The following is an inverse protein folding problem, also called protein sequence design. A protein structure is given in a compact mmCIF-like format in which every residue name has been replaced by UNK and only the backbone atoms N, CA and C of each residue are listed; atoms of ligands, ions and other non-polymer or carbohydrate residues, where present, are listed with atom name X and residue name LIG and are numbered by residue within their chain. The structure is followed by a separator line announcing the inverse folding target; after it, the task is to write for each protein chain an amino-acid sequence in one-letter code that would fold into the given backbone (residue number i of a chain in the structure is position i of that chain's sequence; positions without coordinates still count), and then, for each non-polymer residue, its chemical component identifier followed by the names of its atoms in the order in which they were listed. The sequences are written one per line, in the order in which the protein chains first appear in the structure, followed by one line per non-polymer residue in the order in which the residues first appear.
data_IF_357689347981
#
_entry.id   IF_357689347981
#
_cell.length_a   1.000
_cell.length_b   1.000
_cell.length_c   1.000
_cell.angle_alpha   90.00
_cell.angle_beta   90.00
_cell.angle_gamma   90.00
#
_symmetry.space_group_name_H-M   'P 1'
#
loop_
_entity.id
_entity.type
_entity.pdbx_description
1 polymer ?
#
# COMPACT_ATOMS: atom_id res chain seq x y z
N UNK A 1 -0.87 27.59 20.13
CA UNK A 1 -2.23 25.96 19.66
C UNK A 1 -3.44 26.35 20.51
N UNK A 2 -4.37 26.56 19.63
CA UNK A 2 -6.02 26.18 20.44
C UNK A 2 -6.09 24.72 21.51
N UNK A 3 -6.20 25.19 22.68
CA UNK A 3 -6.37 23.85 23.44
C UNK A 3 -8.23 23.20 23.14
N UNK A 4 -8.07 22.09 22.56
CA UNK A 4 -9.69 21.89 22.24
C UNK A 4 -10.08 21.80 23.87
N UNK A 5 -11.33 22.42 24.09
CA UNK A 5 -11.88 21.73 25.30
C UNK A 5 -11.63 20.44 25.57
N UNK A 6 -11.95 19.54 27.27
CA UNK A 6 -12.05 18.65 27.49
C UNK A 6 -13.80 18.28 27.07
N UNK A 7 -13.82 16.84 26.52
CA UNK A 7 -14.89 16.33 25.49
C UNK A 7 -16.24 16.05 26.99
N UNK A 8 -17.39 16.71 27.51
CA UNK A 8 -18.31 16.01 28.68
C UNK A 8 -19.11 15.13 28.03
N UNK A 9 -19.38 14.78 26.68
CA UNK A 9 -20.42 13.78 26.48
C UNK A 9 -19.76 12.75 25.75
N UNK A 10 -20.32 11.37 26.30
CA UNK A 10 -19.51 9.99 26.12
C UNK A 10 -19.31 9.75 24.45
N UNK A 11 -19.65 10.18 23.75
CA UNK A 11 -19.36 10.86 22.21
C UNK A 11 -18.37 11.33 22.17
N UNK A 12 -18.04 12.91 22.43
CA UNK A 12 -17.09 13.57 22.82
C UNK A 12 -15.69 12.64 23.04
N UNK A 13 -16.20 11.80 23.94
CA UNK A 13 -14.68 11.26 24.73
C UNK A 13 -14.36 10.24 23.98
N UNK A 14 -15.46 9.42 22.92
CA UNK A 14 -15.16 8.28 22.38
C UNK A 14 -13.96 8.79 21.02
N UNK A 15 -14.64 10.41 20.70
CA UNK A 15 -14.02 11.00 19.48
C UNK A 15 -12.30 11.59 19.68
N UNK A 16 -12.63 12.07 20.83
CA UNK A 16 -11.25 11.99 21.78
C UNK A 16 -10.09 11.19 21.51
N UNK A 17 -10.28 10.32 21.94
CA UNK A 17 -10.00 8.43 22.19
C UNK A 17 -9.40 8.17 20.78
N UNK A 18 -10.27 8.46 19.58
CA UNK A 18 -9.85 7.93 18.36
C UNK A 18 -8.88 8.98 17.78
N UNK A 19 -9.06 10.27 17.99
CA UNK A 19 -7.75 11.39 18.12
C UNK A 19 -6.38 11.21 18.44
N UNK A 20 -6.90 10.73 19.91
CA UNK A 20 -5.26 10.11 20.80
C UNK A 20 -4.55 8.74 20.50
N UNK A 21 -5.62 8.49 19.95
CA UNK A 21 -4.66 7.19 18.58
C UNK A 21 -3.45 7.48 17.84
N UNK A 22 -4.24 8.39 17.15
CA UNK A 22 -3.24 8.97 15.95
C UNK A 22 -2.00 10.01 16.47
N UNK A 23 -2.23 11.01 17.70
CA UNK A 23 -1.22 11.10 18.12
C UNK A 23 -0.34 10.40 18.55
N UNK A 24 -0.42 9.31 19.37
CA UNK A 24 0.41 8.48 19.46
C UNK A 24 1.26 7.51 18.65
N UNK A 25 0.97 7.47 17.58
CA UNK A 25 1.18 6.72 16.01
C UNK A 25 2.27 8.08 15.19
N UNK A 26 1.99 9.08 15.98
CA UNK A 26 3.31 10.32 15.08
C UNK A 26 4.11 10.11 16.17
N UNK A 27 4.02 10.06 17.81
CA UNK A 27 5.24 10.04 18.49
C UNK A 27 5.84 8.05 18.05
N UNK A 28 5.17 7.89 17.97
CA UNK A 28 5.91 6.10 17.64
C UNK A 28 6.65 6.47 16.31
N UNK A 29 5.77 7.07 15.55
CA UNK A 29 6.56 7.52 13.67
C UNK A 29 8.25 8.19 14.07
N UNK A 30 7.81 9.16 15.00
CA UNK A 30 9.37 10.13 15.44
C UNK A 30 10.05 9.24 15.74
N UNK A 31 9.72 8.10 16.91
CA UNK A 31 10.94 7.16 17.04
C UNK A 31 11.42 6.62 16.56
N UNK A 32 10.71 5.81 15.61
CA UNK A 32 11.08 5.08 14.19
C UNK A 32 12.13 5.63 13.54
N UNK A 33 11.39 7.15 12.89
CA UNK A 33 12.55 8.12 12.32
C UNK A 33 13.66 8.15 12.89
N UNK A 34 13.68 8.41 14.30
CA UNK A 34 15.32 8.56 15.04
C UNK A 34 16.05 7.05 14.94
N UNK A 35 15.33 6.10 15.02
CA UNK A 35 16.12 5.04 14.91
C UNK A 35 16.74 4.36 13.91
N UNK A 36 15.92 4.48 13.13
CA UNK A 36 16.08 4.04 11.63
C UNK A 36 16.58 5.20 10.65
N UNK A 37 17.50 5.70 9.50
CA UNK A 37 17.69 6.45 8.29
C UNK A 37 16.62 5.15 7.40
N UNK A 38 16.05 6.43 6.17
CA UNK A 38 15.92 5.67 5.22
C UNK A 38 16.46 4.61 4.39
N UNK A 39 15.60 3.74 4.49
CA UNK A 39 16.01 2.40 4.00
C UNK A 39 14.84 1.04 4.68
N UNK A 40 15.43 -0.39 3.93
CA UNK A 40 14.95 -1.64 4.18
C UNK A 40 14.08 -1.25 5.64
N UNK A 41 14.57 -0.65 6.76
CA UNK A 41 14.22 -1.09 8.24
C UNK A 41 13.28 -0.66 8.51
N UNK A 42 13.56 0.77 8.55
CA UNK A 42 12.72 1.68 8.50
C UNK A 42 11.20 1.57 7.78
N UNK A 43 11.50 1.09 6.08
CA UNK A 43 10.31 0.68 5.39
C UNK A 43 9.39 -0.57 6.40
N UNK A 44 10.09 -1.49 6.48
CA UNK A 44 9.74 -2.46 7.40
C UNK A 44 9.13 -1.82 8.89
N UNK A 45 9.60 -1.08 9.35
CA UNK A 45 9.28 -0.66 10.73
C UNK A 45 8.20 -0.02 10.42
N UNK A 46 7.94 1.20 9.15
CA UNK A 46 6.58 1.47 9.01
C UNK A 46 5.79 1.06 8.78
N UNK A 47 5.97 -0.17 8.15
CA UNK A 47 4.58 -0.75 7.74
C UNK A 47 4.34 -1.60 8.69
N UNK A 48 4.59 -1.96 9.71
CA UNK A 48 4.68 -2.50 11.12
C UNK A 48 3.35 -1.31 11.91
N UNK A 49 4.09 -0.22 11.95
CA UNK A 49 3.34 0.47 12.77
C UNK A 49 1.99 1.23 11.89
N UNK A 50 2.14 0.89 11.01
CA UNK A 50 0.62 1.45 10.31
C UNK A 50 -0.09 -0.05 10.58
N UNK A 51 0.32 -0.88 10.46
CA UNK A 51 -0.67 -2.24 10.76
C UNK A 51 -0.92 -2.10 12.24
N UNK A 52 -0.16 -1.76 13.60
CA UNK A 52 -0.50 -1.57 14.59
C UNK A 52 -1.75 -0.53 14.77
N UNK A 53 -2.07 0.43 13.78
CA UNK A 53 -2.42 1.68 13.70
C UNK A 53 -3.46 1.47 13.41
N UNK A 54 -3.87 0.51 12.79
CA UNK A 54 -5.04 0.13 11.63
C UNK A 54 -5.80 -0.69 12.92
N UNK A 55 -4.96 -1.51 13.59
CA UNK A 55 -5.44 -2.53 14.69
C UNK A 55 -6.26 -1.29 15.45
N UNK A 56 -5.77 -0.60 16.28
CA UNK A 56 -5.56 0.25 16.93
C UNK A 56 -6.84 0.95 16.74
N UNK A 57 -7.32 1.44 15.68
CA UNK A 57 -8.55 2.29 14.83
C UNK A 57 -9.66 0.76 14.84
N UNK A 58 -9.89 0.16 14.45
CA UNK A 58 -10.38 -1.32 14.91
C UNK A 58 -10.99 -1.84 16.11
N UNK A 59 -9.98 -1.89 17.00
CA UNK A 59 -10.51 -1.70 18.23
C UNK A 59 -10.73 -0.67 18.55
N UNK A 60 -10.99 0.37 18.42
CA UNK A 60 -11.58 1.31 18.96
C UNK A 60 -12.94 1.62 17.94
N UNK A 61 -13.39 0.94 17.06
CA UNK A 61 -14.59 1.40 16.14
C UNK A 61 -15.73 0.13 17.02
N UNK A 62 -14.72 -1.50 17.06
CA UNK A 62 -15.44 -2.21 17.99
C UNK A 62 -16.00 -1.90 19.57
N UNK A 63 -15.33 -1.11 20.20
CA UNK A 63 -15.33 -0.42 21.54
C UNK A 63 -16.35 0.45 21.64
N UNK A 64 -16.84 1.34 20.01
CA UNK A 64 -17.38 2.27 19.99
C UNK A 64 -18.49 2.37 19.02
N UNK A 65 -18.68 1.00 19.20
CA UNK A 65 -19.82 0.91 18.04
C UNK A 65 -21.10 1.30 17.81
N UNK A 66 -21.93 2.76 18.67
CA UNK A 66 -22.53 3.44 18.84
C UNK A 66 -22.32 4.74 18.27
N UNK A 67 -20.99 5.19 18.17
CA UNK A 67 -20.53 6.57 18.06
C UNK A 67 -20.44 5.95 16.65
N UNK A 68 -19.52 4.82 16.36
CA UNK A 68 -19.03 4.84 15.29
C UNK A 68 -20.67 4.52 13.74
N UNK A 69 -21.96 3.91 14.64
CA UNK A 69 -23.06 3.82 13.70
C UNK A 69 -23.39 5.56 13.71
N UNK A 70 -23.55 5.86 15.08
CA UNK A 70 -23.76 7.62 14.44
C UNK A 70 -23.25 8.20 13.61
N UNK A 71 -21.76 8.10 13.25
CA UNK A 71 -20.81 8.90 12.76
C UNK A 71 -21.09 8.28 10.98
N UNK A 72 -22.12 6.90 10.61
CA UNK A 72 -22.21 6.58 9.45
C UNK A 72 -23.83 6.74 8.70
N UNK A 73 -24.38 7.03 10.04
CA UNK A 73 -25.58 7.85 9.70
C UNK A 73 -25.99 9.51 9.20
N UNK A 74 -24.27 9.79 9.56
CA UNK A 74 -24.32 11.28 9.12
C UNK A 74 -24.02 10.83 7.57
N UNK A 75 -24.71 11.10 6.56
CA UNK A 75 -24.70 11.39 5.14
C UNK A 75 -23.54 12.29 5.41
N UNK A 76 -22.10 12.42 4.72
CA UNK A 76 -21.50 13.65 4.89
C UNK A 76 -21.98 14.42 4.22
N UNK A 77 -22.85 15.44 4.61
CA UNK A 77 -23.40 16.92 3.78
C UNK A 77 -22.06 17.93 3.83
N UNK A 78 -21.48 17.68 5.05
CA UNK A 78 -20.09 18.54 4.96
C UNK A 78 -18.83 17.72 3.74
N UNK A 79 -18.53 18.01 3.33
CA UNK A 79 -17.16 17.82 2.49
C UNK A 79 -15.83 17.39 3.19
N UNK A 80 -15.68 18.14 4.40
CA UNK A 80 -14.74 17.93 5.37
C UNK A 80 -14.79 16.35 6.23
N UNK A 81 -16.36 15.81 6.55
CA UNK A 81 -16.68 15.10 7.16
C UNK A 81 -16.31 13.99 5.97
N UNK A 82 -16.94 14.07 4.74
CA UNK A 82 -16.01 13.21 3.24
C UNK A 82 -14.88 12.65 3.37
N UNK A 83 -14.31 13.61 3.36
CA UNK A 83 -12.87 13.41 3.43
C UNK A 83 -12.07 12.42 4.62
N UNK A 84 -12.60 12.86 5.44
CA UNK A 84 -12.49 11.96 7.20
C UNK A 84 -13.12 10.71 6.62
N UNK A 85 -14.51 9.95 6.34
CA UNK A 85 -14.55 9.20 5.61
C UNK A 85 -13.84 8.47 4.63
N UNK A 86 -13.36 8.95 3.91
CA UNK A 86 -12.48 8.68 2.77
C UNK A 86 -10.98 8.25 3.39
N UNK A 87 -10.59 8.85 4.01
CA UNK A 87 -9.38 8.77 5.17
C UNK A 87 -9.77 6.97 5.83
N UNK A 88 -10.82 7.06 6.62
CA UNK A 88 -10.98 5.94 7.28
C UNK A 88 -10.86 4.75 6.47
N UNK A 89 -11.65 4.70 5.05
CA UNK A 89 -11.91 3.69 4.27
C UNK A 89 -10.82 3.07 3.20
N UNK A 90 -9.73 4.02 3.02
CA UNK A 90 -8.70 3.92 2.34
C UNK A 90 -7.58 2.69 3.33
N UNK A 91 -7.73 2.51 4.73
CA UNK A 91 -7.05 1.47 5.26
C UNK A 91 -8.09 0.63 5.03
N UNK A 92 -8.91 0.26 4.52
CA UNK A 92 -9.87 -0.79 4.88
C UNK A 92 -9.44 -1.85 2.97
N UNK A 93 -9.94 -0.44 1.96
CA UNK A 93 -9.45 -1.03 0.56
C UNK A 93 -8.18 -1.03 0.31
N UNK A 94 -6.66 -0.91 1.01
CA UNK A 94 -5.61 -1.64 1.23
C UNK A 94 -4.98 -2.53 1.97
N UNK A 95 -6.35 -3.39 2.68
CA UNK A 95 -6.34 -4.70 3.09
C UNK A 95 -5.56 -6.05 1.76
N UNK A 96 -4.97 -6.36 2.41
CA UNK A 96 -4.98 -7.52 1.89
C UNK A 96 -5.43 -8.56 1.21
N UNK A 97 -5.46 -9.97 0.85
CA UNK A 97 -6.67 -10.88 0.98
C UNK A 97 -6.47 -11.70 2.03
N UNK A 98 -5.84 -11.61 2.86
CA UNK A 98 -5.31 -12.37 4.62
C UNK A 98 -5.12 -11.74 5.22
N UNK A 99 -5.67 -10.21 5.23
CA UNK A 99 -6.15 -8.96 5.94
C UNK A 99 -5.83 -8.09 6.77
N UNK A 100 -3.81 -8.13 6.71
CA UNK A 100 -3.07 -7.35 6.57
C UNK A 100 -2.74 -5.98 5.87
N UNK A 101 -2.47 -4.92 6.01
CA UNK A 101 -2.25 -4.12 5.07
C UNK A 101 -1.54 -3.90 4.51
N UNK A 102 -1.79 -3.55 2.83
CA UNK A 102 -0.89 -3.56 1.71
C UNK A 102 -0.04 -1.78 1.78
N UNK A 103 1.04 -1.56 2.59
CA UNK A 103 1.29 -0.36 2.56
C UNK A 103 1.94 0.66 2.16
N UNK A 104 1.95 0.07 0.51
CA UNK A 104 2.36 0.21 -0.54
C UNK A 104 1.15 1.26 -1.65
N UNK A 105 -0.33 0.16 -1.42
CA UNK A 105 -1.45 0.23 -1.95
C UNK A 105 -2.34 1.47 -0.97
N UNK A 106 -1.93 1.26 -0.04
CA UNK A 106 -2.35 2.50 0.96
C UNK A 106 -2.03 3.63 1.33
N UNK A 107 -0.55 3.71 0.87
CA UNK A 107 0.32 5.08 0.19
C UNK A 107 -0.61 5.63 -0.98
N UNK A 108 -0.33 4.50 -2.13
CA UNK A 108 -1.15 5.20 -3.44
C UNK A 108 -2.51 5.82 -3.26
N UNK A 109 -3.60 5.13 -1.75
CA UNK A 109 -4.82 5.35 -1.99
C UNK A 109 -4.73 6.87 -1.14
N UNK A 110 -4.01 6.99 0.17
CA UNK A 110 -4.06 8.46 0.52
C UNK A 110 -3.54 9.60 -0.31
N UNK A 111 -2.59 8.76 -1.17
CA UNK A 111 -1.93 10.09 -1.72
C UNK A 111 -2.70 10.80 -3.18
N UNK A 112 -3.65 9.88 -3.65
CA UNK A 112 -4.65 10.26 -4.49
C UNK A 112 -6.23 10.97 -3.58
N UNK A 113 -6.52 10.65 -2.60
CA UNK A 113 -7.44 11.37 -2.17
C UNK A 113 -6.73 12.56 -1.14
N UNK A 114 -5.22 12.76 -0.51
CA UNK A 114 -4.64 13.89 -0.38
C UNK A 114 -4.15 15.17 -1.07
N UNK A 115 -4.07 14.59 -2.62
CA UNK A 115 -4.40 15.49 -3.53
C UNK A 115 -5.50 15.96 -4.20
N UNK A 116 -6.69 15.05 -3.97
CA UNK A 116 -7.91 15.36 -4.27
C UNK A 116 -9.00 16.51 -2.62
N UNK A 117 -7.87 16.40 -1.97
CA UNK A 117 -8.39 17.47 -0.94
C UNK A 117 -7.55 18.87 -0.89
N UNK A 118 -9.30 19.93 -0.69
CA UNK A 118 -8.70 21.27 -0.23
C UNK A 118 -7.53 21.63 1.08
N UNK A 119 -6.88 21.93 1.27
CA UNK A 119 -6.22 22.64 2.38
C UNK A 119 -7.07 22.73 3.59
N UNK A 120 -8.27 23.43 3.47
CA UNK A 120 -9.38 23.15 4.34
C UNK A 120 -10.36 21.54 5.21
N UNK A 121 -9.63 21.01 4.54
CA UNK A 121 -10.05 19.15 4.27
C UNK A 121 -8.82 18.74 4.93
N UNK A 122 -7.84 19.18 3.85
CA UNK A 122 -6.50 18.21 4.71
C UNK A 122 -6.17 18.89 6.24
N UNK A 123 -6.44 20.03 6.52
CA UNK A 123 -6.35 20.11 8.16
C UNK A 123 -7.71 19.89 8.92
N UNK A 124 -8.83 19.44 8.27
CA UNK A 124 -9.66 19.20 9.28
C UNK A 124 -9.37 18.19 9.47
N UNK A 125 -8.66 16.87 8.41
CA UNK A 125 -8.59 15.20 8.97
C UNK A 125 -7.29 14.97 9.19
N UNK A 126 -6.14 15.80 9.39
CA UNK A 126 -4.97 16.41 10.40
C UNK A 126 -5.33 16.47 12.07
N UNK A 127 -6.35 16.87 12.15
CA UNK A 127 -6.97 17.52 13.57
C UNK A 127 -7.71 16.73 13.62
N UNK A 128 -8.64 16.08 13.15
CA UNK A 128 -9.57 14.95 13.90
C UNK A 128 -9.11 13.65 13.98
N UNK A 129 -7.85 12.95 13.02
CA UNK A 129 -7.02 11.99 13.29
C UNK A 129 -6.25 11.80 14.27
N UNK A 130 -5.71 13.22 13.76
CA UNK A 130 -4.28 13.48 15.25
C UNK A 130 -2.73 12.86 14.47
N UNK A 131 -3.23 12.58 12.82
CA UNK A 131 -2.01 11.79 12.26
C UNK A 131 -1.01 13.12 11.77
N UNK A 132 0.03 13.04 11.31
CA UNK A 132 0.23 14.33 10.68
C UNK A 132 1.82 13.52 10.33
N UNK A 133 2.52 13.66 9.26
CA UNK A 133 3.65 13.09 8.78
C UNK A 133 4.85 13.71 8.95
N UNK A 134 5.60 13.05 9.62
CA UNK A 134 7.21 13.73 9.79
C UNK A 134 7.80 13.82 8.72
N UNK A 135 9.00 14.57 8.35
CA UNK A 135 9.65 14.87 7.23
C UNK A 135 9.93 13.72 6.44
N UNK A 136 10.29 12.10 7.31
CA UNK A 136 11.22 10.85 6.35
C UNK A 136 9.68 10.95 5.94
N UNK A 137 8.82 10.52 6.61
CA UNK A 137 7.16 9.94 5.41
C UNK A 137 6.85 11.03 4.43
N UNK A 138 7.25 12.31 4.68
CA UNK A 138 6.90 13.13 3.30
C UNK A 138 7.95 12.44 2.29
N UNK A 139 9.17 12.28 2.64
CA UNK A 139 10.42 11.88 1.71
C UNK A 139 9.42 10.90 1.15
N UNK A 140 9.19 9.90 1.66
CA UNK A 140 8.73 8.91 1.31
C UNK A 140 7.81 8.27 0.83
N UNK A 141 6.58 9.27 0.93
CA UNK A 141 5.41 9.63 -0.15
C UNK A 141 5.48 10.24 -0.93
N UNK A 142 6.56 11.22 -1.27
CA UNK A 142 7.10 11.90 -2.77
C UNK A 142 7.94 10.85 -3.00
N UNK A 143 8.78 9.95 -2.73
CA UNK A 143 9.66 8.76 -3.78
C UNK A 143 8.51 7.88 -3.96
N UNK A 144 7.40 7.05 -3.23
CA UNK A 144 6.36 6.92 -4.23
C UNK A 144 5.68 7.16 -5.00
N UNK A 145 5.59 8.32 -4.96
CA UNK A 145 4.96 9.14 -6.09
C UNK A 145 5.70 8.76 -7.78
N UNK A 146 7.11 9.27 -7.06
CA UNK A 146 7.97 8.75 -8.51
C UNK A 146 7.79 7.40 -8.40
N UNK A 147 7.82 6.35 -8.05
CA UNK A 147 8.10 4.77 -8.06
C UNK A 147 6.94 4.50 -8.96
N UNK A 148 5.25 5.24 -8.61
CA UNK A 148 4.51 4.91 -8.88
C UNK A 148 4.44 4.08 -10.33
N UNK A 149 4.67 4.84 -11.45
CA UNK A 149 5.07 3.91 -13.03
C UNK A 149 5.30 2.52 -13.07
N UNK A 150 6.74 2.40 -11.95
CA UNK A 150 6.98 1.10 -11.93
C UNK A 150 6.62 -0.16 -11.22
N UNK A 151 5.47 0.56 -10.04
CA UNK A 151 4.58 -0.49 -9.98
C UNK A 151 3.60 -0.40 -10.78
N UNK A 152 3.25 0.43 -11.25
CA UNK A 152 2.10 0.12 -12.53
C UNK A 152 2.37 -0.82 -13.59
N UNK A 153 3.44 -1.12 -13.58
CA UNK A 153 4.11 -2.05 -15.11
C UNK A 153 3.58 -3.63 -14.75
N UNK A 154 3.17 -3.46 -13.44
CA UNK A 154 2.71 -4.86 -13.12
C UNK A 154 0.88 -5.01 -14.00
N UNK A 155 0.41 -3.81 -13.63
CA UNK A 155 -1.28 -3.99 -14.40
C UNK A 155 -1.33 -3.41 -15.74
N UNK A 156 -0.17 -2.80 -16.18
CA UNK A 156 0.16 -2.36 -17.58
C UNK A 156 0.07 -4.22 -18.02
N UNK A 157 1.36 -4.58 -17.52
CA UNK A 157 1.34 -5.57 -18.32
C UNK A 157 0.14 -7.12 -18.26
N UNK A 158 -0.68 -6.36 -17.13
CA UNK A 158 -1.71 -7.66 -17.27
C UNK A 158 -3.03 -7.24 -18.05
N UNK A 159 -3.16 -5.78 -18.15
CA UNK A 159 -3.94 -5.40 -19.20
C UNK A 159 -3.56 -5.79 -20.47
N UNK A 160 -2.46 -5.82 -21.01
CA UNK A 160 -1.81 -6.02 -22.19
C UNK A 160 -2.18 -7.79 -22.14
N UNK A 161 -1.91 -8.54 -21.31
CA UNK A 161 -2.40 -10.10 -21.48
C UNK A 161 -3.36 -10.52 -21.48
N UNK A 162 -4.35 -9.53 -20.79
CA UNK A 162 -5.67 -9.61 -21.03
C UNK A 162 -6.58 -9.56 -22.44
N UNK A 163 -6.06 -8.71 -23.35
CA UNK A 163 -6.64 -8.36 -24.09
C UNK A 163 -6.16 -9.23 -25.40
N UNK A 164 -4.88 -9.73 -25.21
CA UNK A 164 -3.93 -10.34 -25.85
C UNK A 164 -4.52 -11.73 -26.18
N UNK A 165 -4.97 -12.61 -24.65
CA UNK A 165 -5.34 -14.00 -24.27
C UNK A 165 -6.78 -13.71 -23.29
N UNK A 166 -7.88 -14.11 -24.10
CA UNK A 166 -9.04 -13.78 -23.49
C UNK A 166 -9.72 -15.09 -22.25
N UNK A 167 -8.78 -15.87 -22.47
CA UNK A 167 -8.70 -16.62 -20.89
C UNK A 167 -8.64 -16.17 -20.18
N UNK A 168 -8.03 -14.68 -20.15
CA UNK A 168 -7.93 -13.87 -18.68
C UNK A 168 -8.76 -12.84 -18.98
N UNK A 169 -9.89 -12.66 -19.47
CA UNK A 169 -10.87 -12.03 -19.39
C UNK A 169 -11.42 -11.72 -18.10
N UNK A 170 -11.91 -13.02 -17.50
CA UNK A 170 -12.60 -13.15 -16.48
C UNK A 170 -11.63 -13.00 -14.91
N UNK A 171 -10.28 -12.20 -15.20
CA UNK A 171 -10.00 -12.00 -14.20
C UNK A 171 -9.68 -10.63 -14.29
N UNK A 172 -10.09 -9.52 -13.31
CA UNK A 172 -9.92 -8.10 -13.75
C UNK A 172 -8.72 -7.65 -13.22
N UNK A 173 -8.19 -8.34 -12.19
CA UNK A 173 -6.34 -8.07 -12.00
C UNK A 173 -5.71 -9.16 -11.52
N UNK A 174 -3.92 -8.78 -12.06
CA UNK A 174 -3.36 -9.68 -11.67
C UNK A 174 -3.58 -10.69 -10.31
N UNK A 175 -4.04 -10.00 -8.95
CA UNK A 175 -4.39 -10.43 -7.93
C UNK A 175 -5.54 -11.55 -8.15
N UNK A 176 -6.46 -10.82 -8.76
CA UNK A 176 -7.67 -11.86 -8.64
C UNK A 176 -7.17 -13.27 -9.59
N UNK A 177 -6.29 -13.47 -10.76
CA UNK A 177 -5.83 -14.21 -11.26
C UNK A 177 -5.45 -15.27 -10.50
N UNK A 178 -4.29 -14.44 -9.46
CA UNK A 178 -3.12 -15.42 -8.43
C UNK A 178 -3.98 -16.17 -7.45
N UNK A 179 -5.34 -15.42 -7.22
CA UNK A 179 -6.44 -15.32 -6.12
C UNK A 179 -7.10 -16.90 -6.81
N UNK A 180 -7.39 -16.73 -7.79
CA UNK A 180 -8.31 -18.06 -8.27
C UNK A 180 -7.31 -19.18 -8.42
N UNK A 181 -5.87 -19.34 -8.70
CA UNK A 181 -4.94 -20.26 -8.81
C UNK A 181 -4.69 -20.55 -7.86
N UNK A 182 -4.20 -19.78 -6.64
CA UNK A 182 -4.47 -20.21 -5.22
C UNK A 182 -5.27 -21.36 -4.83
N UNK A 183 -6.59 -20.79 -5.17
CA UNK A 183 -7.89 -21.83 -4.60
C UNK A 183 -7.99 -22.88 -5.81
N UNK A 184 -7.00 -23.41 -6.72
CA UNK A 184 -7.40 -24.45 -7.11
C UNK A 184 -6.35 -25.27 -6.50
N UNK A 185 -5.38 -24.79 -6.19
CA UNK A 185 -4.40 -25.28 -5.40
C UNK A 185 -4.36 -26.36 -4.39
N UNK A 186 -5.52 -25.12 -3.56
CA UNK A 186 -6.06 -25.41 -2.30
C UNK A 186 -7.01 -26.91 -2.07
N UNK A 187 -7.84 -26.49 -3.54
CA UNK A 187 -8.62 -27.41 -3.72
C UNK A 187 -8.27 -29.02 -4.09
N UNK A 188 -6.87 -28.81 -4.74
CA UNK A 188 -6.26 -30.37 -4.84
C UNK A 188 -4.85 -30.27 -3.59
N UNK A 189 -5.83 -29.69 -2.18
CA UNK A 189 -4.80 -30.62 -1.59
C UNK A 189 -3.42 -29.47 -1.42
N UNK A 190 -3.43 -28.79 -1.35
CA UNK A 190 -1.98 -27.76 -1.31
C UNK A 190 -1.96 -26.82 0.17
N UNK A 191 -1.59 -27.31 1.33
CA UNK A 191 -1.25 -26.41 2.30
C UNK A 191 -1.37 -25.21 2.27
N UNK A 192 -2.32 -24.07 3.05
CA UNK A 192 -1.94 -22.71 2.75
C UNK A 192 -0.63 -22.39 2.98
N UNK A 193 0.19 -23.07 4.15
CA UNK A 193 1.78 -22.68 4.48
C UNK A 193 2.62 -22.62 3.49
N UNK A 194 2.36 -23.49 2.39
CA UNK A 194 2.68 -23.79 1.02
C UNK A 194 2.29 -23.28 -0.36
N UNK A 195 1.24 -22.87 -0.31
CA UNK A 195 0.64 -22.13 -1.65
C UNK A 195 1.47 -21.03 -2.07
N UNK A 196 2.05 -20.20 -1.53
CA UNK A 196 2.73 -19.22 -2.29
C UNK A 196 3.99 -19.98 -3.05
N UNK A 197 4.83 -21.20 -2.23
CA UNK A 197 5.44 -21.94 -3.35
C UNK A 197 5.24 -22.79 -4.52
N UNK A 198 4.34 -23.51 -4.49
CA UNK A 198 3.34 -23.73 -5.33
C UNK A 198 2.77 -22.67 -6.36
N UNK A 199 2.25 -21.29 -5.92
CA UNK A 199 1.37 -20.73 -6.77
C UNK A 199 2.51 -20.40 -7.88
N UNK A 200 4.02 -19.94 -7.95
CA UNK A 200 4.94 -19.44 -8.17
C UNK A 200 5.66 -20.47 -9.00
N UNK A 201 4.89 -21.90 -9.51
CA UNK A 201 5.45 -23.17 -9.89
C UNK A 201 4.50 -22.91 -11.02
N UNK A 202 3.25 -22.42 -10.40
CA UNK A 202 2.64 -22.47 -11.93
C UNK A 202 2.92 -22.08 -13.27
N UNK A 203 2.74 -22.45 -14.60
CA UNK A 203 3.58 -22.07 -15.44
C UNK A 203 2.76 -20.93 -16.20
N UNK A 204 1.34 -20.51 -16.11
CA UNK A 204 0.81 -19.50 -16.54
C UNK A 204 1.36 -17.91 -15.32
N UNK A 205 0.98 -18.89 -14.61
CA UNK A 205 1.64 -17.02 -13.14
C UNK A 205 3.38 -17.02 -13.54
N UNK A 206 3.58 -18.00 -13.49
CA UNK A 206 5.48 -17.74 -13.66
C UNK A 206 5.74 -16.91 -14.49
N UNK A 207 5.04 -16.93 -15.97
CA UNK A 207 5.29 -16.79 -17.00
C UNK A 207 4.77 -15.22 -17.24
N UNK A 208 3.84 -14.87 -16.08
CA UNK A 208 3.38 -13.60 -16.09
C UNK A 208 4.20 -12.55 -15.00
N UNK A 209 4.63 -13.45 -13.64
CA UNK A 209 5.66 -12.91 -12.93
C UNK A 209 6.95 -12.41 -13.60
N UNK A 210 7.27 -13.59 -14.70
CA UNK A 210 8.75 -12.99 -15.52
C UNK A 210 8.71 -11.70 -16.17
N UNK A 211 7.28 -11.80 -17.45
CA UNK A 211 7.21 -10.45 -18.45
C UNK A 211 7.17 -9.29 -17.08
N UNK A 212 6.51 -9.24 -16.02
CA UNK A 212 6.31 -8.40 -14.88
C UNK A 212 7.99 -7.91 -14.97
N UNK A 213 8.94 -9.17 -14.17
CA UNK A 213 9.98 -8.63 -14.20
C UNK A 213 10.90 -7.90 -14.97
N UNK A 214 10.84 -8.46 -16.31
CA UNK A 214 11.71 -8.17 -17.28
C UNK A 214 11.34 -6.69 -17.74
N UNK A 215 9.97 -5.98 -18.04
CA UNK A 215 9.52 -4.70 -18.41
C UNK A 215 9.68 -4.13 -16.63
N UNK A 216 9.96 -4.38 -15.63
CA UNK A 216 10.43 -3.68 -14.44
C UNK A 216 12.00 -3.80 -14.49
N UNK A 217 12.95 -4.40 -15.19
CA UNK A 217 14.09 -4.41 -14.98
C UNK A 217 14.38 -3.45 -16.27
N UNK A 218 14.18 -3.39 -17.52
CA UNK A 218 14.00 -2.70 -18.68
C UNK A 218 13.64 -1.39 -18.21
N UNK A 219 12.96 -1.38 -17.70
CA UNK A 219 12.16 0.48 -16.74
C UNK A 219 13.16 0.90 -15.76
N UNK A 220 13.74 0.28 -15.23
CA UNK A 220 15.43 0.90 -14.20
C UNK A 220 16.27 0.61 -14.49
N UNK A 221 16.67 0.38 -15.95
CA UNK A 221 17.74 0.54 -16.42
C UNK A 221 17.21 2.01 -17.55
N UNK A 222 16.38 2.49 -17.83
CA UNK A 222 15.26 3.58 -18.34
C UNK A 222 15.35 4.81 -17.64
N UNK A 223 15.40 4.41 -16.28
CA UNK A 223 15.00 5.55 -15.32
C UNK A 223 15.71 5.37 -14.00
N UNK A 224 17.28 5.67 -14.26
CA UNK A 224 18.28 5.52 -12.91
C UNK A 224 17.90 6.25 -12.08
N UNK A 225 16.75 7.22 -11.86
CA UNK A 225 16.24 8.02 -11.04
C UNK A 225 15.86 6.94 -10.39
N UNK A 226 14.21 6.56 -10.72
CA UNK A 226 13.43 5.19 -10.26
C UNK A 226 14.70 3.82 -10.11
N UNK A 227 15.23 3.34 -10.34
CA UNK A 227 16.60 2.53 -9.98
C UNK A 227 17.10 3.11 -8.56
N UNK A 228 17.44 4.31 -8.35
CA UNK A 228 18.50 4.55 -7.01
C UNK A 228 17.29 4.52 -5.68
N UNK A 229 15.43 5.41 -5.91
CA UNK A 229 14.36 5.34 -5.47
C UNK A 229 14.46 3.56 -4.72
N UNK A 230 14.58 2.74 -6.00
CA UNK A 230 14.43 1.47 -5.27
C UNK A 230 15.15 1.26 -4.23
N UNK A 231 16.83 1.61 -4.69
CA UNK A 231 17.74 0.65 -3.77
C UNK A 231 17.92 1.80 -2.14
N UNK A 232 17.41 2.92 -2.56
CA UNK A 232 17.32 3.47 -1.11
C UNK A 232 16.62 3.21 -0.17
N UNK A 233 15.00 2.74 -0.58
CA UNK A 233 14.24 2.16 0.16
C UNK A 233 13.90 1.07 0.27
N UNK A 234 15.27 0.15 -0.25
CA UNK A 234 15.57 -1.26 0.31
C UNK A 234 14.45 -1.61 -0.29
N UNK A 235 14.10 -2.14 -1.74
CA UNK A 235 12.88 -3.08 -2.76
C UNK A 235 13.55 -3.25 -3.53
N UNK A 236 15.17 -3.17 -3.84
CA UNK A 236 16.21 -3.66 -4.24
C UNK A 236 17.28 -3.78 -3.88
N UNK A 237 18.25 -4.68 -3.87
CA UNK A 237 19.60 -4.97 -3.70
C UNK A 237 20.41 -4.72 -4.47
N UNK A 238 20.22 -4.60 -5.48
CA UNK A 238 21.44 -4.19 -6.58
C UNK A 238 20.81 -3.75 -7.41
N UNK A 239 21.84 -2.54 -8.00
CA UNK A 239 21.73 -1.66 -9.71
C UNK A 239 21.20 -2.44 -10.56
N UNK A 240 20.10 -1.81 -11.17
CA UNK A 240 19.72 -2.50 -12.72
C UNK A 240 20.94 -2.62 -13.49
N UNK A 241 21.73 -2.09 -13.46
CA UNK A 241 23.22 -1.85 -14.55
C UNK A 241 23.91 -3.56 -14.26
N UNK A 242 23.74 -4.04 -12.85
CA UNK A 242 25.16 -4.82 -12.40
C UNK A 242 24.25 -6.02 -12.55
N UNK A 243 22.90 -6.19 -12.71
CA UNK A 243 21.92 -7.11 -12.70
C UNK A 243 21.97 -7.86 -14.13
N UNK A 244 21.28 -6.99 -14.91
CA UNK A 244 22.00 -6.75 -16.11
C UNK A 244 23.16 -7.73 -16.55
N UNK A 245 24.00 -6.97 -16.49
CA UNK A 245 25.45 -7.84 -16.61
C UNK A 245 25.49 -9.39 -15.86
N UNK A 246 25.08 -9.62 -14.84
CA UNK A 246 24.85 -10.53 -14.57
C UNK A 246 24.23 -11.48 -15.21
N UNK A 247 23.30 -11.23 -16.20
CA UNK A 247 22.06 -12.16 -16.96
C UNK A 247 23.34 -12.84 -17.79
N UNK A 248 22.88 -14.15 -17.62
CA UNK A 248 23.42 -14.89 -18.98
C UNK A 248 23.20 -14.14 -20.25
N UNK A 249 23.71 -13.81 -21.23
CA UNK A 249 23.41 -13.89 -22.28
C UNK A 249 22.86 -15.19 -23.19
N UNK A 250 21.61 -15.36 -22.84
CA UNK A 250 21.43 -16.57 -23.99
C UNK A 250 22.08 -16.32 -25.42
N UNK A 251 22.73 -17.36 -25.73
CA UNK A 251 23.69 -17.31 -27.23
C UNK A 251 22.53 -17.28 -28.43
N UNK A 252 21.11 -17.28 -28.24
CA UNK A 252 20.61 -17.70 -29.15
C UNK A 252 19.45 -16.36 -29.20
N UNK A 253 19.37 -14.93 -28.59
CA UNK A 253 18.80 -13.58 -29.33
C UNK A 253 19.47 -13.52 -30.72
N UNK A 254 20.08 -14.19 -31.79
CA UNK A 254 19.63 -13.80 -32.89
C UNK A 254 18.92 -14.90 -34.33
N UNK A 255 18.18 -15.49 -33.28
CA UNK A 255 17.20 -16.63 -34.31
C UNK A 255 16.04 -15.82 -34.33
N UNK A 256 15.49 -14.67 -34.81
CA UNK A 256 14.76 -14.21 -35.77
C UNK A 256 14.00 -15.28 -37.00
N UNK A 257 13.20 -15.48 -36.65
CA UNK A 257 12.49 -16.75 -37.95
C UNK A 257 10.92 -16.78 -37.73
#
# INVERSE_FOLDING_TARGET
ELVKPEPRTERGKALKEHRDIGVRYVELQEQLDTEFPPGEDWRRGYGVLKDQQAGAYSGWEASNAETVSWLETLAPEDPNEQALSDYRQAFQDAKTAWGDVDIDKLSAILDRLEASWTPKQKEYVDRETGVKDTPQVQEYKADQRVLRPYWEIMDETWAELREAYPIYEPYATLDHFMQAQAQELLALGVPQNQLESYLGRVPAVSSVLNLVSGSRLQYRLEHPEVDALLLKWGYVTRPAAEQDKARPRSRFEGSRF
#
